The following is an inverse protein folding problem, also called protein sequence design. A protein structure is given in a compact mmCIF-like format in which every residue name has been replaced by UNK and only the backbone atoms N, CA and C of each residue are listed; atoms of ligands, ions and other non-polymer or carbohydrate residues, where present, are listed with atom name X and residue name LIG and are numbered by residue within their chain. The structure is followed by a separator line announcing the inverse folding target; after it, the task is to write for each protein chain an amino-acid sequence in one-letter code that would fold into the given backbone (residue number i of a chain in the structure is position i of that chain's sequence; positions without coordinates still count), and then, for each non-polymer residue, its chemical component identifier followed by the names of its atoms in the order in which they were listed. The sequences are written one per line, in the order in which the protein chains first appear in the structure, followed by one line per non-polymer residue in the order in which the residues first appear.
data_IF_003789940458
#
_entry.id   IF_003789940458
#
_cell.length_a   1.000
_cell.length_b   1.000
_cell.length_c   1.000
_cell.angle_alpha   90.00
_cell.angle_beta   90.00
_cell.angle_gamma   90.00
#
_symmetry.space_group_name_H-M   'P 1'
#
loop_
_entity.id
_entity.type
_entity.pdbx_description
1 polymer ?
#
# COMPACT_ATOMS: atom_id res chain seq x y z
N UNK A 1 59.83 24.24 2.01
CA UNK A 1 60.35 23.86 3.35
C UNK A 1 58.65 23.18 3.95
N UNK A 2 58.70 21.78 3.53
CA UNK A 2 58.19 20.70 3.48
C UNK A 2 57.66 20.17 4.78
N UNK A 3 56.73 19.94 5.87
CA UNK A 3 56.40 19.27 6.47
C UNK A 3 55.67 18.02 6.68
N UNK A 4 56.56 16.88 6.91
CA UNK A 4 55.72 15.78 6.27
C UNK A 4 55.07 15.45 7.93
N UNK A 5 53.88 14.88 8.24
CA UNK A 5 53.01 14.73 9.13
C UNK A 5 53.33 13.38 9.28
N UNK A 6 53.73 12.07 10.09
CA UNK A 6 53.55 10.95 10.55
C UNK A 6 52.19 10.77 11.30
N UNK A 7 51.25 9.92 10.93
CA UNK A 7 50.15 9.24 12.04
C UNK A 7 50.59 7.66 11.89
N UNK A 8 51.03 7.81 13.30
CA UNK A 8 51.32 6.19 13.57
C UNK A 8 50.00 5.34 13.59
N UNK A 9 49.58 4.64 13.53
CA UNK A 9 48.53 3.22 13.54
C UNK A 9 48.77 2.78 15.01
N UNK A 10 48.05 2.45 15.83
CA UNK A 10 48.06 1.85 17.38
C UNK A 10 46.86 0.92 17.11
N UNK A 11 47.72 -0.42 16.95
CA UNK A 11 46.79 -1.63 16.80
C UNK A 11 46.42 -1.96 18.27
N UNK A 12 45.37 -2.16 18.88
CA UNK A 12 44.56 -2.95 19.91
C UNK A 12 44.20 -3.99 19.94
N UNK A 13 44.57 -5.28 20.29
CA UNK A 13 44.26 -6.59 20.15
C UNK A 13 43.45 -6.41 21.97
N UNK A 14 42.07 -7.29 21.37
CA UNK A 14 41.69 -7.57 22.37
C UNK A 14 41.13 -9.04 22.30
N UNK A 15 41.81 -9.87 23.63
CA UNK A 15 41.61 -11.30 23.95
C UNK A 15 40.57 -11.70 24.11
N UNK A 16 40.22 -12.75 23.61
CA UNK A 16 38.70 -13.72 24.32
C UNK A 16 38.92 -14.54 25.29
N UNK A 17 38.35 -14.55 26.49
CA UNK A 17 38.45 -15.68 26.96
C UNK A 17 37.32 -17.09 26.75
N UNK A 18 37.84 -18.13 26.34
CA UNK A 18 36.75 -19.45 26.20
C UNK A 18 36.98 -20.08 27.57
N UNK A 19 35.61 -20.63 28.27
CA UNK A 19 35.51 -21.39 28.84
C UNK A 19 33.81 -21.86 29.02
N UNK A 20 33.98 -22.88 28.40
CA UNK A 20 32.37 -23.37 28.30
C UNK A 20 33.07 -24.70 29.18
N UNK A 21 31.98 -25.26 30.59
CA UNK A 21 31.56 -26.25 30.82
C UNK A 21 30.36 -26.83 31.28
N UNK A 22 29.92 -28.07 30.47
CA UNK A 22 28.17 -28.36 30.74
C UNK A 22 28.04 -28.72 31.91
N UNK A 23 26.51 -28.48 32.43
CA UNK A 23 26.11 -29.34 34.13
C UNK A 23 25.32 -30.14 33.66
N UNK A 24 25.83 -30.98 34.63
CA UNK A 24 25.13 -32.15 34.37
C UNK A 24 23.22 -32.73 34.36
N UNK A 25 23.23 -34.01 33.94
CA UNK A 25 21.56 -34.17 33.55
C UNK A 25 20.89 -34.73 35.25
N UNK A 26 19.73 -34.21 35.37
CA UNK A 26 18.84 -34.91 36.78
C UNK A 26 17.89 -35.35 35.75
N UNK A 27 17.53 -36.69 35.96
CA UNK A 27 16.26 -37.30 35.31
C UNK A 27 15.50 -37.15 36.78
N UNK A 28 14.32 -36.75 36.67
CA UNK A 28 13.02 -36.81 37.41
C UNK A 28 11.78 -36.82 37.02
N UNK A 29 11.25 -38.30 37.19
CA UNK A 29 10.10 -38.60 36.87
C UNK A 29 9.08 -37.85 37.80
N UNK A 30 7.84 -37.77 36.52
CA UNK A 30 6.47 -37.46 37.37
C UNK A 30 5.93 -36.13 36.78
N UNK A 31 4.83 -37.04 36.97
CA UNK A 31 2.84 -36.40 36.38
C UNK A 31 2.99 -35.29 35.03
N UNK A 32 2.46 -36.36 34.07
CA UNK A 32 1.67 -35.71 32.96
C UNK A 32 0.19 -34.85 33.28
N UNK A 33 0.56 -33.74 33.96
CA UNK A 33 -0.79 -32.63 33.96
C UNK A 33 -0.92 -32.11 32.79
N UNK A 34 -1.93 -33.08 32.22
CA UNK A 34 -2.80 -32.47 30.98
C UNK A 34 -3.17 -31.00 31.06
N UNK A 35 -2.34 -30.42 30.62
CA UNK A 35 -3.46 -28.75 30.45
C UNK A 35 -4.22 -28.90 29.94
N UNK A 36 -5.65 -28.10 29.91
CA UNK A 36 -6.85 -27.91 29.03
C UNK A 36 -5.87 -27.08 27.76
N UNK A 37 -6.34 -27.37 26.68
CA UNK A 37 -5.86 -26.69 25.39
C UNK A 37 -6.74 -25.95 24.97
N UNK A 38 -6.10 -24.36 25.73
CA UNK A 38 -7.08 -22.97 25.27
C UNK A 38 -6.83 -22.83 23.87
N UNK A 39 -8.10 -23.24 23.21
CA UNK A 39 -8.41 -23.02 21.66
C UNK A 39 -8.56 -21.40 21.34
N UNK A 40 -7.30 -20.63 20.97
CA UNK A 40 -7.41 -19.50 20.59
C UNK A 40 -7.79 -19.49 18.91
N UNK A 41 -9.27 -18.44 19.20
CA UNK A 41 -10.06 -18.60 17.55
C UNK A 41 -9.09 -18.25 16.71
N UNK A 42 -8.87 -19.01 15.71
CA UNK A 42 -7.90 -18.61 14.38
C UNK A 42 -7.95 -17.19 14.04
N UNK A 43 -7.02 -16.00 13.92
CA UNK A 43 -7.51 -14.27 13.47
C UNK A 43 -8.34 -14.59 11.97
N UNK A 44 -9.19 -14.17 12.05
CA UNK A 44 -10.21 -14.12 11.43
C UNK A 44 -9.20 -13.39 10.03
N UNK A 45 -9.23 -14.44 9.24
CA UNK A 45 -8.60 -13.44 7.64
C UNK A 45 -9.06 -12.10 7.48
N UNK A 46 -8.65 -11.25 7.59
CA UNK A 46 -8.42 -9.88 7.21
C UNK A 46 -9.50 -10.43 5.54
N UNK A 47 -10.11 -9.57 5.81
CA UNK A 47 -10.90 -9.70 4.23
C UNK A 47 -10.85 -8.22 3.60
N UNK A 48 -9.76 -8.21 2.68
CA UNK A 48 -9.68 -6.57 2.22
C UNK A 48 -10.68 -6.17 1.86
N UNK A 49 -11.95 -6.04 2.19
CA UNK A 49 -13.15 -4.91 2.01
C UNK A 49 -14.47 -5.82 0.71
N UNK A 50 -13.71 -6.82 0.06
CA UNK A 50 -14.56 -6.85 -0.66
C UNK A 50 -14.91 -6.31 -2.55
N UNK A 51 -13.49 -5.41 -2.32
CA UNK A 51 -13.74 -4.76 -3.31
C UNK A 51 -12.58 -5.20 -4.36
N UNK A 52 -12.09 -4.57 -5.29
CA UNK A 52 -11.52 -3.95 -6.59
C UNK A 52 -9.83 -5.24 -6.16
N UNK A 53 -9.40 -4.86 -5.01
CA UNK A 53 -8.52 -4.98 -4.25
C UNK A 53 -8.11 -6.41 -4.24
N UNK A 54 -9.25 -7.14 -3.44
CA UNK A 54 -9.56 -8.06 -2.93
C UNK A 54 -9.68 -9.11 -3.93
N UNK A 55 -10.23 -8.40 -5.04
CA UNK A 55 -10.45 -9.24 -6.54
C UNK A 55 -8.74 -9.40 -6.85
N UNK A 56 -8.19 -8.74 -7.38
CA UNK A 56 -6.95 -8.17 -8.01
C UNK A 56 -5.55 -9.51 -6.70
N UNK A 57 -5.72 -9.51 -5.75
CA UNK A 57 -4.92 -10.04 -5.08
C UNK A 57 -5.19 -10.84 -3.93
N UNK A 58 -6.55 -11.32 -3.25
CA UNK A 58 -7.09 -11.73 -2.74
C UNK A 58 -6.46 -13.53 -2.91
N UNK A 59 -5.84 -14.59 -1.30
CA UNK A 59 -5.50 -15.81 -1.95
C UNK A 59 -6.54 -16.90 -2.64
N UNK A 60 -7.20 -16.67 -3.34
CA UNK A 60 -7.58 -17.89 -4.20
C UNK A 60 -9.84 -17.68 -4.33
N UNK A 61 -10.23 -18.55 -5.06
CA UNK A 61 -11.53 -18.20 -5.11
C UNK A 61 -12.34 -18.39 -4.05
N UNK A 62 -12.74 -17.67 -2.87
CA UNK A 62 -14.00 -18.37 -2.41
C UNK A 62 -15.27 -18.30 -3.15
N UNK A 63 -15.54 -19.93 -3.14
CA UNK A 63 -16.46 -20.47 -3.92
C UNK A 63 -17.99 -19.62 -3.20
N UNK A 64 -18.13 -18.27 -3.39
CA UNK A 64 -19.89 -18.45 -3.75
C UNK A 64 -20.42 -18.81 -4.89
N UNK A 65 -21.24 -19.66 -4.77
CA UNK A 65 -21.83 -20.68 -4.97
C UNK A 65 -22.85 -19.28 -5.74
N UNK A 66 -23.23 -19.44 -6.79
CA UNK A 66 -24.41 -18.53 -7.99
C UNK A 66 -25.87 -19.28 -7.15
N UNK A 67 -26.27 -18.02 -7.03
CA UNK A 67 -27.76 -17.91 -6.34
C UNK A 67 -28.19 -18.10 -7.22
N UNK A 68 -28.85 -19.38 -7.92
CA UNK A 68 -29.67 -19.67 -9.19
C UNK A 68 -30.61 -18.80 -9.19
N UNK A 69 -30.85 -18.22 -10.65
CA UNK A 69 -32.14 -17.50 -11.05
C UNK A 69 -33.28 -18.11 -10.73
N UNK A 70 -34.14 -17.38 -9.67
CA UNK A 70 -35.71 -17.92 -9.21
C UNK A 70 -36.64 -17.29 -10.64
N UNK A 71 -36.57 -17.57 -11.68
CA UNK A 71 -37.69 -17.41 -12.44
C UNK A 71 -39.01 -17.07 -12.13
N UNK A 72 -39.36 -16.41 -11.80
CA UNK A 72 -40.94 -15.64 -11.79
C UNK A 72 -41.87 -15.92 -12.67
N UNK A 73 -42.67 -17.31 -12.79
CA UNK A 73 -43.93 -16.63 -13.95
C UNK A 73 -45.16 -16.59 -13.66
N UNK A 74 -45.16 -15.31 -14.46
CA UNK A 74 -46.56 -15.04 -15.13
C UNK A 74 -47.25 -14.25 -13.07
N UNK A 75 -47.11 -12.68 -13.16
CA UNK A 75 -48.31 -11.73 -12.94
C UNK A 75 -48.67 -10.68 -13.94
N UNK A 76 -50.10 -10.72 -14.31
CA UNK A 76 -50.06 -9.19 -14.99
C UNK A 76 -50.25 -8.12 -14.72
N UNK A 77 -50.10 -7.02 -15.25
CA UNK A 77 -50.12 -5.87 -15.40
C UNK A 77 -50.98 -5.17 -14.53
N UNK A 78 -50.36 -4.82 -13.27
CA UNK A 78 -51.12 -3.90 -12.37
C UNK A 78 -49.86 -2.30 -11.38
N UNK A 79 -50.09 -1.56 -12.05
CA UNK A 79 -50.20 -0.17 -11.39
C UNK A 79 -49.17 -0.07 -10.78
N UNK A 80 -47.89 0.66 -11.42
CA UNK A 80 -46.32 0.46 -10.71
C UNK A 80 -46.82 1.15 -8.93
N UNK A 81 -46.21 1.04 -8.25
CA UNK A 81 -46.29 2.07 -6.76
C UNK A 81 -45.26 2.89 -7.13
N UNK A 82 -45.36 4.10 -6.80
CA UNK A 82 -44.22 5.09 -6.75
C UNK A 82 -43.01 4.50 -5.97
N UNK A 83 -41.28 4.28 -6.86
CA UNK A 83 -40.56 3.90 -6.95
C UNK A 83 -40.23 4.67 -5.08
N UNK A 84 -40.53 4.23 -3.77
CA UNK A 84 -38.99 4.28 -2.47
C UNK A 84 -37.92 4.47 -3.25
N UNK A 85 -37.61 5.50 -3.53
CA UNK A 85 -36.18 6.22 -3.28
C UNK A 85 -35.53 5.36 -2.51
N UNK A 86 -35.00 4.11 -2.63
CA UNK A 86 -34.22 3.50 -1.78
C UNK A 86 -32.93 4.80 -1.78
N UNK A 87 -32.84 5.26 -0.91
CA UNK A 87 -31.36 5.77 -0.66
C UNK A 87 -30.26 4.69 -1.20
N UNK A 88 -29.59 4.82 -2.23
CA UNK A 88 -28.09 4.18 -2.06
C UNK A 88 -27.59 3.98 -0.95
N UNK A 89 -27.50 2.05 -0.11
CA UNK A 89 -26.81 1.80 0.71
C UNK A 89 -25.63 2.19 0.51
N UNK A 90 -25.45 3.43 1.15
CA UNK A 90 -24.03 4.40 1.21
C UNK A 90 -22.76 3.43 0.69
N UNK A 91 -22.54 3.66 -0.33
CA UNK A 91 -21.24 2.50 -1.10
C UNK A 91 -19.72 2.69 0.59
N UNK A 92 -19.28 1.26 0.62
CA UNK A 92 -18.28 0.89 1.55
C UNK A 92 -17.27 2.12 1.75
N UNK A 93 -16.86 2.75 0.46
CA UNK A 93 -16.13 3.86 0.79
C UNK A 93 -17.21 5.11 1.34
N UNK A 94 -18.07 5.35 1.54
CA UNK A 94 -18.92 6.85 2.66
C UNK A 94 -18.95 6.42 3.62
N UNK A 95 -18.19 5.06 4.08
CA UNK A 95 -18.48 4.55 5.61
C UNK A 95 -16.57 4.03 6.19
N UNK A 96 -15.83 4.72 5.13
CA UNK A 96 -14.34 4.57 5.40
C UNK A 96 -13.38 5.79 6.00
N UNK A 97 -13.90 5.76 7.60
CA UNK A 97 -13.37 6.99 8.25
C UNK A 97 -11.74 6.65 8.32
N UNK A 98 -10.51 7.11 7.26
CA UNK A 98 -9.38 7.20 7.36
C UNK A 98 -8.80 7.60 8.56
N UNK A 99 -7.81 6.97 9.16
CA UNK A 99 -7.35 7.51 10.40
C UNK A 99 -6.82 8.65 10.27
N UNK A 100 -6.78 9.61 11.33
CA UNK A 100 -6.08 10.77 10.92
C UNK A 100 -4.82 11.04 10.57
N UNK A 101 -3.78 10.12 11.26
CA UNK A 101 -2.55 10.07 10.82
C UNK A 101 -2.50 9.83 9.81
N UNK A 102 -3.13 9.58 8.52
CA UNK A 102 -2.64 9.55 7.40
C UNK A 102 -3.29 10.67 6.42
N UNK A 103 -4.08 11.81 6.99
CA UNK A 103 -4.73 13.25 6.26
C UNK A 103 -3.12 13.74 6.18
N UNK A 104 -3.24 14.24 4.99
CA UNK A 104 -2.49 15.89 4.08
C UNK A 104 -2.18 16.48 5.56
N UNK A 105 -1.08 16.77 5.93
CA UNK A 105 -0.25 17.72 7.13
C UNK A 105 1.14 18.33 6.36
N UNK A 106 1.41 19.24 7.39
CA UNK A 106 2.75 19.66 7.03
C UNK A 106 3.28 19.35 8.48
N UNK A 107 4.73 19.18 8.08
CA UNK A 107 5.43 18.10 9.50
C UNK A 107 6.53 18.89 9.45
N UNK A 108 7.45 18.80 10.08
CA UNK A 108 9.26 19.08 10.35
C UNK A 108 10.02 17.81 9.38
N UNK A 109 10.68 18.40 8.55
CA UNK A 109 11.84 17.20 8.01
C UNK A 109 12.94 17.73 8.34
N UNK A 110 13.72 16.95 8.91
CA UNK A 110 15.15 16.87 9.35
C UNK A 110 16.15 16.30 8.15
N UNK A 111 15.43 15.95 7.22
CA UNK A 111 16.05 15.27 5.55
C UNK A 111 16.75 15.49 4.89
N UNK A 112 18.32 15.27 4.05
CA UNK A 112 19.12 16.38 3.63
C UNK A 112 18.16 16.50 1.66
N UNK A 113 17.03 15.82 1.54
CA UNK A 113 17.02 16.02 0.09
C UNK A 113 16.24 17.67 -0.25
N UNK A 114 16.71 18.01 -0.89
CA UNK A 114 16.74 19.11 -1.37
C UNK A 114 14.46 19.86 -1.65
N UNK A 115 14.09 20.76 -1.34
CA UNK A 115 13.10 21.09 -1.77
C UNK A 115 12.60 21.03 -3.20
N UNK A 116 11.12 20.63 -3.31
CA UNK A 116 10.79 20.14 -4.40
C UNK A 116 10.66 18.15 -4.75
N UNK A 117 11.61 17.33 -3.87
CA UNK A 117 11.23 16.30 -3.79
C UNK A 117 10.74 15.42 -3.14
N UNK A 118 10.15 14.30 -3.93
CA UNK A 118 9.39 13.83 -2.74
C UNK A 118 9.52 12.61 -2.67
N UNK A 119 9.62 12.34 -1.29
CA UNK A 119 10.01 11.25 -0.58
C UNK A 119 9.28 10.09 -0.60
N UNK A 120 9.13 8.80 -0.69
CA UNK A 120 8.17 7.67 -0.52
C UNK A 120 8.69 6.58 1.02
N UNK A 121 8.35 7.28 2.04
CA UNK A 121 8.73 5.91 3.23
C UNK A 121 7.32 4.90 2.85
N UNK A 122 8.09 3.94 2.64
CA UNK A 122 7.71 2.37 2.03
C UNK A 122 7.08 1.90 3.13
N UNK A 123 8.16 1.63 4.62
CA UNK A 123 7.24 1.58 5.57
C UNK A 123 6.85 1.64 6.28
N UNK A 124 6.89 3.04 6.79
CA UNK A 124 5.22 4.09 7.15
C UNK A 124 4.79 3.83 6.78
N UNK A 125 4.36 4.21 5.26
CA UNK A 125 3.44 4.26 4.67
C UNK A 125 3.12 5.81 4.04
N UNK A 126 4.07 6.68 3.93
CA UNK A 126 3.89 8.06 3.72
C UNK A 126 4.60 8.60 2.90
N UNK A 127 4.34 9.51 2.04
CA UNK A 127 4.79 10.02 0.73
C UNK A 127 5.45 11.62 1.71
N UNK A 128 6.14 12.09 1.60
CA UNK A 128 6.50 13.90 1.82
C UNK A 128 6.62 14.22 0.40
N UNK A 129 6.83 15.59 0.45
CA UNK A 129 6.96 16.59 -0.67
C UNK A 129 7.83 17.53 0.21
N UNK A 130 9.29 17.65 0.15
CA UNK A 130 9.93 18.37 0.53
C UNK A 130 10.08 19.94 -0.01
N UNK A 131 9.76 20.86 1.27
CA UNK A 131 9.44 22.40 1.37
C UNK A 131 10.86 22.64 1.91
N UNK A 132 10.45 24.39 1.59
CA UNK A 132 11.62 25.34 1.76
C UNK A 132 11.66 25.01 3.62
N UNK A 133 12.22 25.60 4.14
CA UNK A 133 12.41 25.91 5.85
C UNK A 133 12.48 24.85 6.57
N UNK A 134 12.79 23.27 6.28
CA UNK A 134 13.15 22.07 6.98
C UNK A 134 12.06 22.01 7.47
N UNK A 135 10.39 21.21 6.25
CA UNK A 135 9.25 21.25 6.25
C UNK A 135 9.27 20.25 5.52
N UNK A 136 8.00 19.43 5.24
CA UNK A 136 7.54 18.88 4.27
C UNK A 136 5.96 18.48 4.07
N UNK A 137 5.29 18.45 3.16
CA UNK A 137 3.91 18.14 2.82
C UNK A 137 3.61 16.85 3.31
N UNK A 138 3.06 16.29 3.95
CA UNK A 138 3.15 14.84 4.53
C UNK A 138 1.76 14.18 3.41
N UNK A 139 1.58 13.22 2.83
CA UNK A 139 0.38 12.82 2.56
C UNK A 139 0.49 10.80 3.24
N UNK A 140 -0.44 10.46 3.64
CA UNK A 140 -0.60 8.85 3.72
C UNK A 140 -0.71 8.40 2.14
N UNK A 141 0.04 6.85 2.44
CA UNK A 141 -0.24 6.35 1.11
C UNK A 141 -0.39 5.14 1.33
N UNK A 142 -1.14 3.71 -0.06
CA UNK A 142 -0.61 2.78 -0.05
C UNK A 142 0.41 2.14 -0.62
N UNK A 143 1.28 1.21 -0.08
CA UNK A 143 2.41 0.89 -0.77
C UNK A 143 1.75 -0.83 -1.72
N UNK A 144 3.29 -1.18 -2.00
CA UNK A 144 3.52 -2.62 -2.55
C UNK A 144 3.31 -3.54 -1.11
N UNK A 145 2.29 -4.77 -1.40
CA UNK A 145 2.41 -5.89 -0.44
C UNK A 145 4.06 -6.54 -0.18
N UNK A 146 4.62 -7.39 0.33
CA UNK A 146 5.44 -8.06 0.47
C UNK A 146 6.20 -8.83 -0.57
N UNK A 147 7.10 -8.27 -0.99
CA UNK A 147 7.71 -8.95 -2.02
C UNK A 147 7.40 -7.92 -3.50
N UNK A 148 6.53 -7.27 -3.26
CA UNK A 148 7.06 -6.02 -4.25
C UNK A 148 7.01 -4.43 -3.35
N UNK A 149 7.50 -4.32 -2.55
CA UNK A 149 8.47 -3.34 -2.44
C UNK A 149 9.56 -2.99 -3.13
N UNK A 150 10.18 -1.64 -2.84
CA UNK A 150 11.23 -1.64 -3.96
C UNK A 150 11.97 -0.36 -3.49
N UNK A 151 13.25 -0.09 -3.28
CA UNK A 151 13.56 1.70 -2.94
C UNK A 151 14.84 1.78 -3.98
N UNK A 152 14.77 2.96 -4.25
CA UNK A 152 15.76 3.82 -4.69
C UNK A 152 15.61 5.35 -5.78
N UNK A 153 15.96 5.77 -6.53
CA UNK A 153 15.67 7.19 -6.99
C UNK A 153 15.25 6.93 -8.10
N UNK A 154 13.97 7.13 -8.69
CA UNK A 154 13.09 7.88 -9.77
C UNK A 154 13.20 9.05 -10.08
N UNK A 155 12.42 9.64 -11.29
CA UNK A 155 12.38 10.51 -11.49
C UNK A 155 10.99 10.93 -11.97
N UNK A 156 9.77 11.57 -12.18
CA UNK A 156 8.73 11.84 -12.47
C UNK A 156 8.70 11.96 -14.21
N UNK A 157 8.60 10.96 -14.97
CA UNK A 157 8.67 10.87 -16.36
C UNK A 157 7.65 11.27 -17.31
N UNK A 158 6.04 11.06 -16.32
CA UNK A 158 5.06 11.73 -17.48
C UNK A 158 4.04 12.18 -16.50
N UNK A 159 2.74 13.32 -16.65
CA UNK A 159 1.63 13.05 -15.89
C UNK A 159 0.83 12.86 -16.79
N UNK A 160 -0.67 12.39 -15.82
CA UNK A 160 -1.51 12.14 -16.97
C UNK A 160 -3.24 12.59 -14.97
N UNK A 161 -4.15 13.00 -16.50
CA UNK A 161 -5.37 13.10 -15.56
C UNK A 161 -6.51 11.82 -16.10
N UNK A 162 -6.68 11.55 -14.84
CA UNK A 162 -7.80 10.70 -15.62
C UNK A 162 -7.09 9.33 -16.58
N UNK A 163 -6.20 8.73 -15.71
CA UNK A 163 -5.19 7.75 -16.99
C UNK A 163 -6.24 6.43 -17.25
N UNK A 164 -6.04 6.04 -18.42
CA UNK A 164 -6.52 4.85 -18.89
C UNK A 164 -5.90 3.62 -18.11
N UNK A 165 -6.09 2.93 -17.91
CA UNK A 165 -5.51 1.73 -16.74
C UNK A 165 -5.79 0.31 -17.99
N UNK A 166 -4.37 -0.27 -18.51
CA UNK A 166 -4.12 -1.72 -18.99
C UNK A 166 -3.54 -2.31 -18.12
N UNK A 167 -4.24 -3.27 -17.44
CA UNK A 167 -3.42 -4.39 -16.59
C UNK A 167 -2.36 -5.12 -17.30
N UNK A 168 -0.90 -4.75 -16.36
CA UNK A 168 0.23 -5.65 -16.86
C UNK A 168 -0.12 -7.39 -17.78
N UNK A 169 0.50 -7.56 -18.46
CA UNK A 169 0.17 -9.25 -18.66
C UNK A 169 0.40 -10.05 -17.61
N UNK A 170 1.38 -9.72 -17.16
CA UNK A 170 1.76 -10.82 -15.63
C UNK A 170 0.41 -10.59 -14.99
N UNK A 171 -0.07 -9.61 -14.37
CA UNK A 171 -1.54 -9.64 -14.12
C UNK A 171 -2.70 -10.44 -14.68
N UNK A 172 -2.79 -10.04 -15.60
CA UNK A 172 -3.92 -10.68 -16.79
C UNK A 172 -3.47 -12.26 -16.64
N UNK A 173 -2.21 -12.76 -16.08
CA UNK A 173 -1.87 -14.55 -16.13
C UNK A 173 -2.44 -14.67 -14.88
N UNK A 174 -2.56 -13.81 -13.86
CA UNK A 174 -2.46 -14.33 -12.53
C UNK A 174 -4.25 -13.98 -12.10
N UNK A 175 -4.78 -13.25 -13.25
CA UNK A 175 -6.18 -12.59 -13.07
C UNK A 175 -6.66 -12.72 -14.25
N UNK A 176 -7.21 -13.49 -14.88
CA UNK A 176 -7.73 -13.53 -16.44
C UNK A 176 -8.94 -13.24 -16.78
N UNK A 177 -9.93 -12.77 -15.33
CA UNK A 177 -11.17 -11.92 -15.09
C UNK A 177 -11.06 -10.43 -14.91
N UNK A 178 -9.83 -10.18 -15.33
CA UNK A 178 -9.80 -8.45 -15.49
C UNK A 178 -10.11 -7.93 -16.81
N UNK A 179 -10.53 -6.85 -16.61
CA UNK A 179 -10.75 -6.22 -17.64
C UNK A 179 -9.35 -5.96 -18.57
N UNK A 180 -9.27 -6.10 -19.88
CA UNK A 180 -7.62 -5.53 -21.09
C UNK A 180 -7.86 -4.40 -21.26
N UNK A 181 -8.69 -4.06 -20.68
CA UNK A 181 -8.44 -2.08 -20.54
C UNK A 181 -9.66 -1.31 -20.06
N UNK A 182 -9.46 -0.37 -18.72
CA UNK A 182 -10.35 0.27 -18.74
C UNK A 182 -10.07 2.26 -18.93
N UNK A 183 -11.04 2.52 -18.81
CA UNK A 183 -11.21 3.87 -19.50
C UNK A 183 -10.72 4.89 -18.64
N UNK A 184 -10.50 6.01 -18.56
CA UNK A 184 -10.09 6.65 -17.27
C UNK A 184 -11.61 7.27 -16.59
N UNK A 185 -11.96 7.53 -15.23
CA UNK A 185 -12.92 7.59 -14.68
C UNK A 185 -12.91 7.10 -13.05
N UNK A 186 -13.88 7.52 -12.97
CA UNK A 186 -14.19 7.36 -10.72
C UNK A 186 -13.69 5.50 -10.29
N UNK A 187 -14.11 4.76 -11.50
CA UNK A 187 -14.36 3.28 -10.99
C UNK A 187 -13.00 2.83 -11.40
N UNK A 188 -11.55 3.73 -12.21
CA UNK A 188 -11.06 3.12 -12.41
C UNK A 188 -9.36 3.16 -11.47
N UNK A 189 -9.26 2.03 -11.46
CA UNK A 189 -7.83 1.87 -9.67
C UNK A 189 -6.69 2.63 -10.05
N UNK A 190 -6.45 3.44 -10.96
CA UNK A 190 -5.98 4.42 -11.44
C UNK A 190 -5.97 5.86 -10.68
N UNK A 191 -7.50 6.29 -9.99
CA UNK A 191 -7.91 7.60 -9.77
C UNK A 191 -7.98 8.56 -11.01
N UNK A 192 -7.50 10.03 -9.99
CA UNK A 192 -8.17 10.82 -10.82
C UNK A 192 -6.61 11.26 -11.88
N UNK A 193 -5.40 11.38 -11.10
CA UNK A 193 -4.34 11.33 -11.26
C UNK A 193 -3.48 10.14 -11.38
N UNK A 194 -2.43 10.30 -12.39
CA UNK A 194 -1.34 9.51 -12.00
C UNK A 194 0.42 9.90 -12.19
N UNK A 195 0.93 10.08 -11.86
CA UNK A 195 2.51 10.15 -12.01
C UNK A 195 3.36 8.96 -12.42
N UNK A 196 3.73 8.71 -13.66
CA UNK A 196 4.48 7.83 -13.62
C UNK A 196 6.23 7.95 -13.40
N UNK A 197 6.92 6.65 -13.05
CA UNK A 197 7.89 6.85 -12.62
C UNK A 197 9.43 5.93 -13.55
N UNK A 198 9.87 7.04 -14.09
CA UNK A 198 11.31 6.68 -15.13
C UNK A 198 10.73 6.04 -15.86
N UNK A 199 11.23 5.14 -16.68
CA UNK A 199 10.58 4.09 -17.51
C UNK A 199 9.87 2.58 -17.14
N UNK A 200 9.03 2.79 -15.87
CA UNK A 200 9.43 1.56 -15.03
C UNK A 200 7.86 1.32 -15.00
N UNK A 201 7.49 0.31 -14.77
CA UNK A 201 5.61 0.22 -14.23
C UNK A 201 4.96 0.71 -13.15
N UNK A 202 6.03 1.56 -12.29
CA UNK A 202 5.52 2.13 -11.36
C UNK A 202 5.24 3.16 -11.26
N UNK A 203 4.24 3.72 -10.63
CA UNK A 203 3.36 4.99 -10.64
C UNK A 203 2.93 5.61 -9.31
N UNK A 204 3.00 6.51 -8.88
CA UNK A 204 2.20 7.37 -8.10
C UNK A 204 0.99 7.84 -8.47
N UNK A 205 -0.18 7.28 -7.92
CA UNK A 205 -1.59 7.46 -8.86
C UNK A 205 -3.13 8.04 -7.50
N UNK A 206 -3.85 8.22 -7.84
CA UNK A 206 -5.16 7.87 -7.48
C UNK A 206 -5.71 6.50 -7.39
N UNK A 207 -6.60 6.55 -6.06
CA UNK A 207 -7.66 4.86 -6.22
C UNK A 207 -9.05 5.16 -6.32
N UNK A 208 -9.97 4.42 -6.81
CA UNK A 208 -11.32 4.46 -6.48
C UNK A 208 -11.26 3.47 -5.36
N UNK A 209 -10.51 3.35 -4.25
CA UNK A 209 -10.47 2.21 -2.80
C UNK A 209 -9.25 3.29 -2.04
N UNK A 210 -10.26 4.61 -1.62
CA UNK A 210 -9.29 5.44 -0.76
C UNK A 210 -9.41 4.43 0.92
N UNK A 211 -10.08 3.41 1.36
CA UNK A 211 -9.93 2.73 2.15
C UNK A 211 -8.55 1.84 2.36
N UNK A 212 -7.56 1.63 1.26
CA UNK A 212 -6.53 0.91 1.36
C UNK A 212 -5.24 1.98 1.09
N UNK A 213 -5.39 3.60 1.89
CA UNK A 213 -4.44 3.90 2.18
C UNK A 213 -3.94 3.52 3.71
N UNK A 214 -2.91 3.64 4.08
CA UNK A 214 -2.01 2.99 5.22
C UNK A 214 -2.07 1.73 5.60
N UNK A 215 -2.04 0.90 3.84
CA UNK A 215 -1.94 -0.65 3.71
C UNK A 215 -0.79 -1.04 2.86
N UNK A 216 -0.62 -2.33 2.54
CA UNK A 216 0.23 -2.96 1.82
C UNK A 216 -0.62 -3.91 0.87
N UNK A 217 -1.29 -3.44 -0.05
CA UNK A 217 -2.16 -4.44 -1.18
C UNK A 217 -1.36 -4.03 -2.39
N UNK A 218 -0.84 -3.05 -3.01
CA UNK A 218 -0.42 -2.73 -4.25
C UNK A 218 0.55 -3.68 -5.21
N UNK A 219 0.68 -3.93 -6.30
CA UNK A 219 1.69 -4.68 -6.77
C UNK A 219 3.11 -3.98 -7.13
N UNK A 220 3.33 -2.62 -5.93
CA UNK A 220 4.37 -1.62 -6.05
C UNK A 220 4.59 -0.14 -6.47
N UNK A 221 2.74 0.05 -7.24
CA UNK A 221 2.45 0.94 -6.98
C UNK A 221 2.65 1.81 -5.78
N UNK A 222 2.48 3.37 -5.51
CA UNK A 222 1.95 4.09 -4.79
C UNK A 222 0.81 4.68 -5.19
N UNK A 223 -0.06 4.26 -4.15
CA UNK A 223 -1.64 4.50 -4.12
C UNK A 223 -1.92 6.20 -2.85
N UNK A 224 -2.59 6.96 -3.56
CA UNK A 224 -2.97 8.16 -2.75
C UNK A 224 -4.83 8.06 -2.41
N UNK A 225 -5.58 8.66 -1.99
CA UNK A 225 -6.55 9.71 -2.21
C UNK A 225 -6.63 10.37 -3.32
N UNK A 226 -7.62 10.25 -3.78
CA UNK A 226 -7.63 10.95 -5.44
C UNK A 226 -7.90 12.77 -4.40
N UNK A 227 -8.39 13.24 -3.63
CA UNK A 227 -7.72 14.33 -3.53
C UNK A 227 -6.33 14.80 -2.78
N UNK A 228 -5.81 14.21 -2.79
CA UNK A 228 -3.84 14.35 -2.59
C UNK A 228 -3.38 13.92 -3.34
N UNK A 229 -4.05 13.33 -3.96
CA UNK A 229 -2.47 12.95 -5.73
C UNK A 229 -3.07 14.31 -6.67
N UNK A 230 -4.32 14.82 -6.81
CA UNK A 230 -4.58 16.02 -7.46
C UNK A 230 -3.67 16.74 -6.39
N UNK A 231 -3.40 17.36 -5.72
CA UNK A 231 -3.01 18.57 -4.78
C UNK A 231 -1.44 18.16 -4.86
N UNK A 232 -0.85 16.94 -5.11
CA UNK A 232 0.32 16.29 -5.10
C UNK A 232 0.69 16.79 -6.79
N UNK A 233 -0.37 16.40 -7.76
CA UNK A 233 0.21 16.59 -8.98
C UNK A 233 0.35 17.83 -9.38
N UNK A 234 -0.11 18.84 -8.88
CA UNK A 234 -0.32 20.24 -9.43
C UNK A 234 1.03 20.87 -8.67
N UNK A 235 1.47 20.05 -7.87
CA UNK A 235 2.74 20.49 -6.78
C UNK A 235 4.35 20.16 -8.29
N UNK A 236 4.16 18.61 -8.36
CA UNK A 236 4.65 17.97 -9.11
C UNK A 236 4.95 18.41 -10.42
N UNK A 237 6.53 18.60 -11.24
CA UNK A 237 6.73 18.16 -12.35
C UNK A 237 6.98 17.55 -12.92
N UNK A 238 7.08 17.12 -14.15
CA UNK A 238 7.95 16.09 -15.02
C UNK A 238 9.56 16.95 -14.55
N UNK A 239 10.40 15.35 -14.57
CA UNK A 239 11.86 15.49 -14.04
C UNK A 239 11.64 16.18 -12.69
N UNK A 240 10.89 15.99 -11.68
CA UNK A 240 11.21 15.59 -9.77
C UNK A 240 11.56 14.47 -9.69
N UNK A 241 12.31 14.60 -8.78
CA UNK A 241 13.24 13.52 -8.07
C UNK A 241 11.94 12.82 -7.22
N UNK A 242 11.83 11.40 -7.13
CA UNK A 242 11.40 10.78 -6.27
C UNK A 242 12.37 9.74 -5.52
N UNK A 243 12.22 9.63 -4.19
CA UNK A 243 13.28 8.51 -3.65
C UNK A 243 12.31 7.62 -2.96
N UNK A 244 12.82 6.51 -2.90
CA UNK A 244 11.98 5.47 -2.31
C UNK A 244 12.57 4.89 -1.25
N UNK A 245 12.31 4.87 -0.21
CA UNK A 245 13.27 4.32 1.52
C UNK A 245 12.09 3.26 1.41
#
# INVERSE_FOLDING_TARGET
MQRVVAIALMASACSLPANAQPAPSAAGTGGQRTRPAVSYPAPARDSLGGGFIEALFGAGPSRVMPAEPRYYVGQPYGVMPAYARTEPVGSEAARYEMSPVYRRQMVEYAGGEQPGTVIIDTPNRFLYLVQDGGRALRYGIGVGRPGFTWAGIKHVSAKREWPDWTPPAQMLQRRPDLPRYMAGGPDNPLGARAMYLGNTLYRIHGSNEPWTIGTQVSSGCIRMRNEDVIDLYDRVKVGTKVVVI
#
